data_IF_865218876277
#
_entry.id   IF_865218876277
#
_cell.length_a   1.000
_cell.length_b   1.000
_cell.length_c   1.000
_cell.angle_alpha   90.00
_cell.angle_beta   90.00
_cell.angle_gamma   90.00
#
_symmetry.space_group_name_H-M   'P 1'
#
loop_
_entity.id
_entity.type
_entity.pdbx_description
1 polymer ?
#
# COMPACT_ATOMS: atom_id res chain seq x y z
N UNK A 1 41.92 9.49 -13.08
CA UNK A 1 41.17 8.03 -12.70
C UNK A 1 39.83 8.64 -12.10
N UNK A 2 39.18 8.73 -12.57
CA UNK A 2 37.46 9.27 -12.11
C UNK A 2 36.98 8.10 -11.31
N UNK A 3 36.38 8.24 -9.76
CA UNK A 3 35.58 7.58 -9.21
C UNK A 3 34.85 8.01 -9.37
N UNK A 4 34.01 6.74 -10.03
CA UNK A 4 32.89 6.69 -9.96
C UNK A 4 32.00 6.32 -8.44
N UNK A 5 31.81 6.91 -7.94
CA UNK A 5 30.62 7.00 -6.71
C UNK A 5 29.56 6.21 -7.01
N UNK A 6 29.21 5.05 -7.22
CA UNK A 6 27.64 4.55 -7.08
C UNK A 6 27.30 5.20 -6.21
N UNK A 7 26.04 5.96 -5.98
CA UNK A 7 25.51 6.40 -4.88
C UNK A 7 24.22 5.65 -4.69
N UNK A 8 24.38 4.65 -3.64
CA UNK A 8 23.23 3.89 -2.98
C UNK A 8 22.37 4.61 -3.11
N UNK A 9 21.26 3.94 -3.98
CA UNK A 9 20.04 4.49 -3.84
C UNK A 9 19.28 4.72 -2.60
N UNK A 10 18.94 5.96 -2.12
CA UNK A 10 18.17 5.61 -0.53
C UNK A 10 16.71 4.87 -0.62
N UNK A 11 16.68 4.09 0.35
CA UNK A 11 15.56 3.09 0.46
C UNK A 11 14.59 3.61 2.03
N UNK A 12 13.25 3.53 1.94
CA UNK A 12 12.28 3.27 2.80
C UNK A 12 12.46 1.86 3.39
N UNK A 13 12.59 1.76 4.91
CA UNK A 13 11.74 0.68 5.58
C UNK A 13 10.58 0.85 5.78
N UNK A 14 9.78 0.46 5.22
CA UNK A 14 8.36 0.73 6.17
C UNK A 14 7.44 -0.81 6.56
N UNK A 15 6.43 -0.75 7.22
CA UNK A 15 5.26 -1.82 7.58
C UNK A 15 4.24 -1.68 6.70
N UNK A 16 4.06 -3.09 6.08
CA UNK A 16 2.29 -2.95 5.66
C UNK A 16 1.79 -4.24 6.48
N UNK A 17 0.86 -3.81 6.45
CA UNK A 17 -0.51 -4.24 7.79
C UNK A 17 -2.10 -4.62 6.55
N UNK A 18 -2.32 -5.41 6.67
CA UNK A 18 -4.11 -5.80 5.33
C UNK A 18 -4.58 -6.75 6.66
N UNK A 19 -5.82 -6.24 7.09
CA UNK A 19 -7.02 -6.48 7.72
C UNK A 19 -8.15 -6.98 7.38
N UNK A 20 -8.53 -7.68 7.23
CA UNK A 20 -9.66 -8.05 6.36
C UNK A 20 -10.96 -8.64 6.64
N UNK A 21 -10.73 -7.62 7.76
CA UNK A 21 -12.72 -7.13 8.39
C UNK A 21 -12.83 -8.73 8.57
N UNK A 22 -11.97 -9.44 9.29
CA UNK A 22 -12.52 -10.68 10.11
C UNK A 22 -12.61 -12.23 8.58
N UNK A 23 -12.80 -11.51 7.65
CA UNK A 23 -12.76 -12.99 6.39
C UNK A 23 -11.61 -13.68 6.23
N UNK A 24 -10.29 -13.40 6.97
CA UNK A 24 -9.48 -14.14 6.93
C UNK A 24 -8.09 -13.34 8.36
N UNK A 25 -7.45 -14.09 8.63
CA UNK A 25 -6.34 -13.72 9.45
C UNK A 25 -5.43 -12.58 8.84
N UNK A 26 -5.19 -11.79 9.36
CA UNK A 26 -4.73 -10.30 9.38
C UNK A 26 -3.30 -10.70 8.35
N UNK A 27 -2.80 -10.06 7.86
CA UNK A 27 -0.70 -10.12 7.01
C UNK A 27 -0.46 -8.71 7.62
N UNK A 28 0.85 -9.54 8.35
CA UNK A 28 1.47 -7.74 8.80
C UNK A 28 3.59 -8.34 8.01
N UNK A 29 3.73 -7.59 7.00
CA UNK A 29 5.28 -7.49 6.56
C UNK A 29 5.45 -6.20 7.00
N UNK A 30 6.68 -6.84 8.07
CA UNK A 30 7.51 -5.76 8.47
C UNK A 30 8.75 -5.87 7.42
N UNK A 31 9.95 -4.24 7.74
CA UNK A 31 10.97 -3.91 7.30
C UNK A 31 11.07 -4.03 6.06
N UNK A 32 9.75 -3.77 5.13
CA UNK A 32 9.60 -4.09 3.88
C UNK A 32 10.32 -2.91 3.19
N UNK A 33 11.40 -3.10 2.71
CA UNK A 33 12.69 -2.85 1.78
C UNK A 33 11.79 -1.86 0.54
N UNK A 34 11.84 -0.30 0.31
CA UNK A 34 11.19 0.39 -1.27
C UNK A 34 12.38 1.63 -1.45
N UNK A 35 12.47 1.47 -2.86
CA UNK A 35 13.27 2.19 -3.15
C UNK A 35 12.49 3.69 -3.13
N UNK A 36 13.63 5.15 -2.63
CA UNK A 36 12.80 6.05 -2.55
C UNK A 36 12.24 6.42 -3.63
N UNK A 37 10.88 7.14 -3.59
CA UNK A 37 9.77 7.54 -4.66
C UNK A 37 8.79 6.20 -4.87
N UNK A 38 8.61 5.57 -4.28
CA UNK A 38 7.63 4.44 -4.11
C UNK A 38 6.54 4.61 -3.27
N UNK A 39 5.54 4.22 -4.20
CA UNK A 39 4.19 4.82 -3.54
C UNK A 39 3.33 3.20 -2.65
N UNK A 40 2.26 4.35 -1.87
CA UNK A 40 1.69 2.73 -1.79
C UNK A 40 1.03 1.91 -2.38
N UNK A 41 0.93 2.29 -3.33
CA UNK A 41 0.23 1.14 -4.22
C UNK A 41 1.31 0.09 -4.62
N UNK A 42 2.34 0.38 -4.93
CA UNK A 42 3.39 -0.26 -5.18
C UNK A 42 4.22 -1.04 -4.16
N UNK A 43 3.98 -0.66 -2.81
CA UNK A 43 4.24 -1.24 -1.37
C UNK A 43 3.19 -2.49 -1.31
N UNK A 44 1.92 -2.06 -1.89
CA UNK A 44 0.81 -3.21 -1.63
C UNK A 44 0.86 -3.99 -2.40
N UNK A 45 1.26 -4.34 -4.16
CA UNK A 45 1.70 -4.42 -5.15
C UNK A 45 2.67 -5.77 -4.93
N UNK A 46 3.66 -4.75 -4.55
CA UNK A 46 5.18 -6.27 -4.17
C UNK A 46 4.78 -6.87 -3.23
N UNK A 47 4.02 -6.82 -2.01
CA UNK A 47 3.76 -8.11 -1.47
C UNK A 47 2.23 -8.80 -1.46
N UNK A 48 1.59 -8.06 -2.40
CA UNK A 48 0.51 -9.18 -1.95
C UNK A 48 -0.23 -9.02 -3.69
N UNK A 49 -1.44 -9.86 -4.38
CA UNK A 49 -2.01 -10.04 -5.19
C UNK A 49 -3.39 -8.87 -5.29
N UNK A 50 -2.98 -8.05 -6.17
CA UNK A 50 -4.08 -6.48 -6.56
C UNK A 50 -4.60 -6.57 -7.35
N UNK A 51 -5.94 -5.99 -7.47
CA UNK A 51 -6.54 -5.75 -8.24
C UNK A 51 -6.96 -4.18 -8.18
N UNK A 52 -6.91 -3.36 -9.25
CA UNK A 52 -7.15 -1.75 -9.40
C UNK A 52 -8.39 -1.56 -10.68
N UNK A 53 -8.58 -0.80 -10.02
CA UNK A 53 -10.17 -0.32 -11.29
C UNK A 53 -9.76 1.29 -11.17
N UNK A 54 -10.03 1.89 -11.93
CA UNK A 54 -9.93 3.35 -12.30
C UNK A 54 -9.11 3.86 -13.62
N UNK A 55 -8.22 4.94 -13.53
CA UNK A 55 -7.73 5.50 -14.92
C UNK A 55 -6.03 5.03 -14.93
N UNK A 56 -5.56 5.69 -15.96
CA UNK A 56 -3.91 5.49 -15.38
C UNK A 56 -3.24 6.17 -14.27
N UNK A 57 -3.80 6.98 -13.83
CA UNK A 57 -3.95 7.94 -12.62
C UNK A 57 -5.33 7.90 -11.56
N UNK A 58 -4.89 7.80 -10.57
CA UNK A 58 -6.20 7.13 -9.67
C UNK A 58 -6.60 6.09 -9.46
N UNK A 59 -6.11 5.30 -9.38
CA UNK A 59 -6.34 3.69 -8.85
C UNK A 59 -7.02 3.44 -8.21
N UNK A 60 -8.71 2.71 -7.80
CA UNK A 60 -8.76 2.01 -6.38
C UNK A 60 -8.62 0.70 -6.55
N UNK A 61 -8.19 0.34 -5.22
CA UNK A 61 -7.94 -1.04 -5.24
C UNK A 61 -9.17 -1.25 -4.85
N UNK A 62 -9.50 -3.08 -5.79
CA UNK A 62 -10.63 -3.12 -5.40
C UNK A 62 -10.71 -4.62 -4.64
N UNK A 63 -9.85 -5.03 -4.95
CA UNK A 63 -9.76 -6.68 -4.48
C UNK A 63 -7.34 -6.73 -3.64
N UNK A 64 -7.97 -7.11 -2.34
CA UNK A 64 -6.28 -7.37 -2.27
C UNK A 64 -6.67 -9.27 -1.49
N UNK A 65 -5.34 -9.92 -2.40
CA UNK A 65 -5.33 -11.54 -1.86
C UNK A 65 -6.53 -12.64 -2.53
N UNK A 66 -7.49 -12.02 -3.24
CA UNK A 66 -8.73 -12.40 -3.99
C UNK A 66 -9.78 -12.05 -2.88
N UNK A 67 -9.62 -11.33 -1.82
CA UNK A 67 -10.73 -10.29 -1.43
C UNK A 67 -11.13 -9.26 -1.88
N UNK A 68 -12.16 -9.19 -2.74
CA UNK A 68 -12.59 -8.07 -3.31
C UNK A 68 -13.77 -7.38 -2.49
N UNK A 69 -13.38 -5.97 -2.38
CA UNK A 69 -14.51 -4.87 -2.27
C UNK A 69 -15.94 -5.54 -2.44
N UNK A 70 -16.96 -4.98 -2.20
CA UNK A 70 -18.36 -5.05 -2.45
C UNK A 70 -19.28 -3.23 -2.31
N UNK A 71 -19.24 -2.90 -3.53
CA UNK A 71 -19.69 -1.67 -3.40
C UNK A 71 -21.82 -1.85 -3.27
N UNK A 72 -22.14 -2.96 -3.09
CA UNK A 72 -23.66 -2.85 -2.90
C UNK A 72 -23.97 -3.16 -1.19
N UNK A 73 -22.59 -3.77 -0.64
CA UNK A 73 -22.64 -3.91 0.81
C UNK A 73 -22.20 -2.84 1.57
N UNK A 74 -21.66 -1.80 1.04
CA UNK A 74 -21.14 -0.65 1.35
C UNK A 74 -19.34 -0.87 1.68
N UNK A 75 -18.91 -1.98 1.12
CA UNK A 75 -17.53 -2.55 1.63
C UNK A 75 -16.63 -1.88 0.57
N UNK A 76 -15.71 -1.11 1.52
CA UNK A 76 -14.16 -1.00 0.59
C UNK A 76 -13.14 -1.06 1.33
N UNK A 77 -12.14 -1.23 0.24
CA UNK A 77 -10.62 -1.03 0.72
C UNK A 77 -10.24 0.39 1.43
N UNK A 78 -9.80 0.67 2.25
CA UNK A 78 -9.30 1.92 3.00
C UNK A 78 -8.34 1.92 3.27
N UNK A 79 -7.10 2.84 3.28
CA UNK A 79 -5.79 2.71 3.86
C UNK A 79 -5.70 3.95 4.99
N UNK A 80 -4.73 4.33 5.95
CA UNK A 80 -4.19 4.90 6.55
C UNK A 80 -2.73 4.35 6.75
N UNK A 81 -2.18 5.98 7.04
CA UNK A 81 -0.64 5.91 7.05
C UNK A 81 -0.33 6.59 8.65
N UNK A 82 1.09 5.48 9.28
CA UNK A 82 0.48 5.72 10.73
C UNK A 82 -0.42 6.01 11.68
N UNK A 83 -1.44 5.22 11.49
CA UNK A 83 -2.72 5.77 12.09
C UNK A 83 -3.43 6.55 11.59
N UNK A 84 -3.33 7.35 10.30
CA UNK A 84 -4.25 8.11 10.08
C UNK A 84 -4.56 8.25 8.65
N UNK A 85 -5.86 8.67 8.10
CA UNK A 85 -6.63 8.41 6.87
C UNK A 85 -5.80 9.22 5.90
N UNK A 86 -5.65 9.25 4.95
CA UNK A 86 -4.86 10.53 3.47
C UNK A 86 -5.84 10.39 2.87
N UNK A 87 -5.84 11.72 2.47
CA UNK A 87 -6.59 12.25 0.94
C UNK A 87 -6.03 12.22 -0.20
N UNK A 88 -5.10 11.23 -0.35
CA UNK A 88 -4.38 10.68 -1.62
C UNK A 88 -4.74 9.43 -2.45
N UNK A 89 -4.64 9.10 -3.35
CA UNK A 89 -4.93 8.39 -4.30
C UNK A 89 -3.74 7.44 -3.56
N UNK A 90 -3.29 5.60 -3.39
CA UNK A 90 -2.43 5.16 -3.41
C UNK A 90 -1.55 5.08 -4.73
N UNK A 91 -1.67 5.26 -5.34
CA UNK A 91 -0.64 5.33 -6.43
C UNK A 91 -0.06 6.54 -6.83
N UNK A 92 -0.16 8.03 -5.41
CA UNK A 92 0.25 8.71 -5.82
C UNK A 92 1.08 9.30 -4.65
N UNK A 93 0.34 8.30 -3.24
CA UNK A 93 0.98 8.80 -2.29
C UNK A 93 2.36 8.39 -2.08
N UNK A 94 3.75 8.38 -1.93
CA UNK A 94 4.92 8.16 -1.81
C UNK A 94 4.61 7.67 -0.39
N UNK A 95 5.82 6.82 -0.35
CA UNK A 95 6.26 6.65 1.25
C UNK A 95 7.08 6.92 1.83
N UNK A 96 7.43 7.50 3.30
CA UNK A 96 8.29 7.78 3.67
C UNK A 96 9.32 6.50 4.86
N UNK A 97 10.09 7.11 5.25
CA UNK A 97 11.02 5.70 5.94
C UNK A 97 10.33 5.64 7.36
N UNK A 98 10.05 4.31 7.77
CA UNK A 98 9.37 3.73 8.95
C UNK A 98 7.88 4.32 8.83
N UNK A 99 7.26 4.17 7.33
CA UNK A 99 6.13 4.40 7.38
C UNK A 99 5.06 2.97 7.89
N UNK A 100 3.92 3.13 8.55
CA UNK A 100 3.27 1.91 8.92
C UNK A 100 1.66 2.28 8.20
N UNK A 101 2.17 1.64 6.85
CA UNK A 101 1.04 1.35 6.20
C UNK A 101 -0.34 0.01 6.68
N UNK A 102 -1.36 0.80 6.99
CA UNK A 102 -2.64 -0.45 7.52
C UNK A 102 -3.47 -0.38 5.84
N UNK A 103 -4.04 -0.79 5.15
CA UNK A 103 -4.83 -1.73 4.49
C UNK A 103 -6.08 -2.41 5.56
N UNK A 104 -7.02 -1.72 5.33
CA UNK A 104 -8.34 -2.52 6.01
C UNK A 104 -9.89 -2.48 5.13
N UNK A 105 -10.64 -3.79 4.88
CA UNK A 105 -12.09 -4.07 4.81
C UNK A 105 -12.84 -3.20 5.31
N UNK A 106 -13.49 -1.94 4.84
CA UNK A 106 -14.63 -1.51 5.96
C UNK A 106 -16.16 -1.26 5.02
N UNK A 107 -17.03 -1.03 6.22
CA UNK A 107 -18.60 -0.84 5.71
C UNK A 107 -18.43 0.82 5.96
N UNK A 108 -18.35 1.43 5.79
CA UNK A 108 -18.63 2.74 5.30
C UNK A 108 -20.09 3.32 4.75
#
# INVERSE_FOLDING_TARGET
>A
MIKIFKQESKKAAVTLIIDYHGLRKHTTYKNVTMPEGSTVLGLLEKKTDVITEGRKHHKMVVSINGISQDPNANLWWIYTINGKYVDLCADEKLLNDNDVVKWFLKVC
#
